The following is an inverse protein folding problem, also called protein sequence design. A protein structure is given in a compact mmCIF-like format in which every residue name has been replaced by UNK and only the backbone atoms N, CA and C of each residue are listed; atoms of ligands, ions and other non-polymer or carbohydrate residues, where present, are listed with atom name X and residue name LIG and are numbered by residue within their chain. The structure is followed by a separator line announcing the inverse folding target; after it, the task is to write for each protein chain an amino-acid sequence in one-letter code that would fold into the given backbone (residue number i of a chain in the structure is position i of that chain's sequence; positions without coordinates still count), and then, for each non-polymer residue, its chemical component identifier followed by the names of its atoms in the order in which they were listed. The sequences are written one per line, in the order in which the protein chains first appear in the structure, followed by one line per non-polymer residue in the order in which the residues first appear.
data_IF_978259002138
#
_entry.id   IF_978259002138
#
_cell.length_a   1.000
_cell.length_b   1.000
_cell.length_c   1.000
_cell.angle_alpha   90.00
_cell.angle_beta   90.00
_cell.angle_gamma   90.00
#
_symmetry.space_group_name_H-M   'P 1'
#
loop_
_entity.id
_entity.type
_entity.pdbx_description
1 polymer ?
#
# COMPACT_ATOMS: atom_id res chain seq x y z
N UNK A 1 10.12 8.38 12.89
CA UNK A 1 10.54 7.20 11.58
C UNK A 1 10.30 7.98 10.42
N UNK A 2 11.19 8.43 10.06
CA UNK A 2 10.92 9.37 8.48
C UNK A 2 9.84 8.65 7.69
N UNK A 3 8.38 9.03 7.25
CA UNK A 3 7.55 8.51 6.04
C UNK A 3 8.40 8.34 5.00
N UNK A 4 9.18 9.06 4.74
CA UNK A 4 9.98 9.01 3.34
C UNK A 4 10.97 7.44 3.28
N UNK A 5 11.10 7.26 4.29
CA UNK A 5 12.27 5.80 3.90
C UNK A 5 11.16 4.93 4.08
N UNK A 6 9.73 4.53 4.27
CA UNK A 6 8.37 3.68 3.87
C UNK A 6 8.13 3.54 2.82
N UNK A 7 8.19 4.81 2.24
CA UNK A 7 7.35 4.93 0.69
C UNK A 7 7.87 4.79 0.06
N UNK A 8 9.49 4.70 -0.22
CA UNK A 8 10.57 3.41 -1.04
C UNK A 8 10.47 2.15 -1.44
N UNK A 9 10.71 1.85 -0.59
CA UNK A 9 10.62 -0.14 -0.32
C UNK A 9 8.58 -0.32 -0.34
N UNK A 10 7.48 0.49 0.28
CA UNK A 10 6.16 0.56 0.05
C UNK A 10 5.75 0.60 -1.71
N UNK A 11 6.63 1.51 -2.03
CA UNK A 11 6.54 2.12 -3.87
C UNK A 11 6.81 0.63 -4.60
N UNK A 12 8.07 0.00 -4.16
CA UNK A 12 8.47 -1.11 -4.82
C UNK A 12 7.85 -1.84 -4.84
N UNK A 13 7.48 -2.78 -3.82
CA UNK A 13 6.27 -3.69 -3.81
C UNK A 13 4.92 -3.59 -4.41
N UNK A 14 4.42 -2.08 -4.69
CA UNK A 14 3.36 -2.18 -4.91
C UNK A 14 3.41 -2.22 -6.51
N UNK A 15 4.61 -1.59 -7.41
CA UNK A 15 5.15 -1.39 -8.80
C UNK A 15 5.22 -2.94 -8.90
N UNK A 16 6.04 -4.08 -8.24
CA UNK A 16 6.26 -5.64 -8.71
C UNK A 16 5.12 -6.32 -8.52
N UNK A 17 4.13 -5.91 -7.20
CA UNK A 17 2.88 -6.91 -7.25
C UNK A 17 1.95 -6.09 -7.49
N UNK A 18 1.41 -5.52 -8.28
CA UNK A 18 0.50 -4.36 -8.77
C UNK A 18 -0.56 -5.36 -9.66
N UNK A 19 -0.13 -5.81 -10.68
CA UNK A 19 -1.60 -7.03 -10.96
C UNK A 19 -2.21 -7.69 -9.96
N UNK A 20 -1.24 -8.90 -8.82
CA UNK A 20 -2.17 -9.08 -7.90
C UNK A 20 -2.99 -8.65 -6.83
N UNK A 21 -2.34 -6.76 -6.58
CA UNK A 21 -2.61 -6.04 -5.90
C UNK A 21 -4.15 -5.29 -6.30
N UNK A 22 -4.03 -4.88 -7.55
CA UNK A 22 -5.00 -4.41 -8.08
C UNK A 22 -6.39 -4.99 -7.73
N UNK A 23 -6.79 -6.37 -8.41
CA UNK A 23 -8.13 -6.94 -7.96
C UNK A 23 -8.44 -7.18 -6.46
N UNK A 24 -7.07 -6.98 -5.69
CA UNK A 24 -7.87 -7.68 -4.24
C UNK A 24 -8.10 -6.19 -3.82
N UNK A 25 -8.19 -5.34 -4.29
CA UNK A 25 -8.55 -3.89 -3.97
C UNK A 25 -10.07 -3.89 -4.55
N UNK A 26 -10.31 -4.55 -5.48
CA UNK A 26 -11.93 -4.53 -6.21
C UNK A 26 -11.66 -3.72 -7.59
N UNK A 27 -9.97 -3.28 -7.94
CA UNK A 27 -9.98 -2.84 -9.30
C UNK A 27 -10.13 -3.50 -10.31
N UNK A 28 -10.97 -3.99 -11.36
CA UNK A 28 -10.45 -3.97 -12.67
C UNK A 28 -9.37 -3.02 -12.90
N UNK A 29 -8.25 -3.70 -13.59
CA UNK A 29 -7.26 -2.62 -14.02
C UNK A 29 -7.81 -1.09 -14.72
N UNK A 30 -8.17 -0.24 -13.77
CA UNK A 30 -8.30 1.06 -14.41
C UNK A 30 -9.58 1.38 -13.20
N UNK A 31 -9.83 0.75 -12.13
CA UNK A 31 -10.90 0.89 -11.29
C UNK A 31 -10.44 2.54 -10.36
N UNK A 32 -11.57 3.19 -10.24
CA UNK A 32 -11.91 4.72 -9.60
C UNK A 32 -10.94 4.81 -8.29
N UNK A 33 -10.09 5.40 -8.24
CA UNK A 33 -8.72 5.77 -7.53
C UNK A 33 -10.08 6.24 -5.74
N UNK A 34 -10.97 6.78 -6.84
CA UNK A 34 -11.97 7.38 -5.28
C UNK A 34 -12.78 6.24 -4.34
N UNK A 35 -12.97 5.37 -4.57
CA UNK A 35 -13.70 4.37 -4.17
C UNK A 35 -12.88 3.46 -3.66
N UNK A 36 -11.82 3.37 -4.03
CA UNK A 36 -10.54 3.00 -3.38
C UNK A 36 -10.25 4.07 -1.74
N UNK A 37 -9.93 4.83 -2.00
CA UNK A 37 -10.50 5.96 -1.04
C UNK A 37 -10.91 5.98 0.08
N UNK A 38 -12.43 5.53 -0.37
CA UNK A 38 -13.39 5.50 0.92
C UNK A 38 -14.06 4.31 1.29
N UNK A 39 -12.96 2.97 0.96
CA UNK A 39 -13.03 2.11 1.29
C UNK A 39 -11.72 1.49 2.61
N UNK A 40 -11.85 1.69 3.61
CA UNK A 40 -11.35 1.14 4.47
C UNK A 40 -10.77 0.13 4.53
N UNK A 41 -11.29 -0.96 4.34
CA UNK A 41 -11.07 -2.52 4.52
C UNK A 41 -10.40 -2.67 3.11
N UNK A 42 -10.43 -2.44 1.83
CA UNK A 42 -10.02 -2.61 0.60
C UNK A 42 -8.40 -1.93 1.42
N UNK A 43 -7.98 -1.06 1.68
CA UNK A 43 -6.93 -0.11 2.09
C UNK A 43 -6.35 -1.07 3.66
N UNK A 44 -6.84 -1.74 4.54
CA UNK A 44 -6.37 -2.35 5.12
C UNK A 44 -5.55 -3.63 4.83
N UNK A 45 -6.84 -4.37 3.73
CA UNK A 45 -6.04 -5.41 3.04
C UNK A 45 -4.72 -5.57 2.50
N UNK A 46 -4.22 -3.95 1.46
CA UNK A 46 -3.56 -3.62 1.11
C UNK A 46 -1.99 -3.36 1.49
N UNK A 47 -2.66 -2.79 3.01
CA UNK A 47 -1.66 -2.55 3.51
C UNK A 47 -0.99 -3.93 4.67
N UNK A 48 -1.64 -4.83 4.84
CA UNK A 48 -1.52 -6.40 5.26
C UNK A 48 -0.51 -7.22 3.87
N UNK A 49 -1.17 -6.62 3.00
CA UNK A 49 -0.43 -7.63 2.06
C UNK A 49 0.89 -6.93 1.93
N UNK A 50 0.97 -5.65 1.46
CA UNK A 50 2.11 -4.87 1.81
C UNK A 50 2.71 -5.28 2.17
N UNK A 51 2.84 -4.98 3.83
CA UNK A 51 3.50 -6.06 5.11
C UNK A 51 4.17 -6.48 4.51
N UNK A 52 3.83 -8.10 4.90
CA UNK A 52 4.21 -9.35 3.91
C UNK A 52 5.23 -9.50 3.07
N UNK A 53 4.95 -8.38 2.32
CA UNK A 53 5.87 -8.71 0.93
C UNK A 53 6.93 -7.37 1.19
N UNK A 54 7.14 -7.03 2.47
CA UNK A 54 8.20 -5.76 2.70
C UNK A 54 9.68 -6.83 2.91
N UNK A 55 10.65 -5.90 2.64
CA UNK A 55 12.13 -6.97 3.05
C UNK A 55 12.29 -7.19 4.24
N UNK A 56 12.85 -7.87 4.81
CA UNK A 56 12.94 -8.59 6.38
C UNK A 56 13.50 -7.77 7.39
N UNK A 57 14.30 -7.06 6.37
CA UNK A 57 15.38 -5.81 7.58
C UNK A 57 13.52 -4.50 7.61
N UNK A 58 13.33 -4.43 7.44
CA UNK A 58 12.03 -2.84 6.98
C UNK A 58 11.01 -3.65 8.09
N UNK A 59 10.48 -4.93 8.14
CA UNK A 59 9.68 -5.66 9.14
C UNK A 59 10.64 -5.42 10.13
N UNK A 60 11.47 -5.63 10.54
CA UNK A 60 12.65 -5.55 11.61
C UNK A 60 12.33 -4.19 12.25
N UNK A 61 12.61 -3.42 11.59
CA UNK A 61 12.38 -1.82 11.55
C UNK A 61 11.49 -1.09 11.99
N UNK A 62 10.05 -1.43 11.29
CA UNK A 62 8.91 -1.43 11.86
C UNK A 62 7.50 -1.81 11.92
N UNK A 63 7.31 -2.06 13.29
CA UNK A 63 5.74 -2.83 13.42
C UNK A 63 4.83 -2.74 13.11
N UNK A 64 4.35 -4.12 12.21
CA UNK A 64 2.94 -4.29 11.56
C UNK A 64 2.02 -2.83 11.78
N UNK A 65 1.59 -2.39 12.78
CA UNK A 65 0.70 -1.87 13.53
C UNK A 65 0.53 -0.46 12.93
N UNK A 66 2.21 -0.04 13.26
CA UNK A 66 2.76 1.12 12.48
C UNK A 66 2.50 1.91 11.41
N UNK A 67 3.00 -0.10 10.40
CA UNK A 67 2.94 0.51 8.91
C UNK A 67 1.45 0.50 8.66
N UNK A 68 0.73 -0.10 9.13
CA UNK A 68 -0.52 -0.17 8.69
C UNK A 68 -0.92 1.04 9.46
N UNK A 69 -1.14 1.99 9.95
CA UNK A 69 -1.19 3.33 10.37
C UNK A 69 -0.67 4.52 9.14
N UNK A 70 0.57 4.05 9.08
CA UNK A 70 1.13 4.58 7.73
C UNK A 70 0.80 4.59 6.02
N UNK A 71 0.47 3.61 6.05
CA UNK A 71 -0.57 3.14 5.04
C UNK A 71 -1.62 4.31 4.86
N UNK A 72 -2.80 3.89 5.81
CA UNK A 72 -3.77 4.16 6.02
C UNK A 72 -3.66 5.72 5.79
N UNK A 73 -2.80 6.68 6.65
CA UNK A 73 -2.70 7.84 7.36
C UNK A 73 -2.41 8.80 5.71
N UNK A 74 -1.88 7.28 4.58
CA UNK A 74 -1.11 8.19 3.24
C UNK A 74 -1.50 7.50 2.16
N UNK A 75 -3.18 6.86 2.32
CA UNK A 75 -3.52 6.64 1.19
C UNK A 75 -3.85 7.21 -0.18
N UNK A 76 -4.38 8.41 0.07
CA UNK A 76 -4.10 9.14 -1.20
C UNK A 76 -2.66 9.17 -2.06
N UNK A 77 -1.61 9.44 -1.60
CA UNK A 77 0.00 9.15 -2.00
C UNK A 77 0.40 7.58 -3.01
N UNK A 78 -0.60 6.67 -1.77
CA UNK A 78 -0.27 5.39 -2.44
C UNK A 78 -0.98 5.03 -3.28
N UNK A 79 -2.60 5.06 -3.71
CA UNK A 79 -3.12 5.24 -4.48
C UNK A 79 -2.84 6.28 -5.89
N UNK A 80 -2.29 7.09 -5.35
CA UNK A 80 -1.60 8.18 -6.83
C UNK A 80 -0.78 7.04 -7.39
N UNK A 81 0.44 6.94 -6.67
CA UNK A 81 1.76 6.04 -7.14
C UNK A 81 1.13 4.58 -7.90
N UNK A 82 -0.19 4.16 -6.80
CA UNK A 82 -0.33 2.39 -7.65
C UNK A 82 -1.46 2.54 -9.01
N UNK A 83 -2.08 3.94 -9.39
CA UNK A 83 -2.99 4.32 -10.35
C UNK A 83 -2.56 4.47 -12.04
N UNK A 84 -1.54 5.94 -10.96
CA UNK A 84 -0.54 7.35 -12.16
C UNK A 84 0.62 6.33 -12.70
N UNK A 85 1.51 5.51 -12.18
CA UNK A 85 1.91 4.91 -13.17
C UNK A 85 1.74 3.85 -14.19
#
# INVERSE_FOLDING_TARGET
MNPDKLMIPLAQVLSQHREQILPMLGGQAGGNARALLGNDAAMRTLATYSYALLPGLVRLAVKEPVFLDFVMNNRDKILERLLVQ
#
